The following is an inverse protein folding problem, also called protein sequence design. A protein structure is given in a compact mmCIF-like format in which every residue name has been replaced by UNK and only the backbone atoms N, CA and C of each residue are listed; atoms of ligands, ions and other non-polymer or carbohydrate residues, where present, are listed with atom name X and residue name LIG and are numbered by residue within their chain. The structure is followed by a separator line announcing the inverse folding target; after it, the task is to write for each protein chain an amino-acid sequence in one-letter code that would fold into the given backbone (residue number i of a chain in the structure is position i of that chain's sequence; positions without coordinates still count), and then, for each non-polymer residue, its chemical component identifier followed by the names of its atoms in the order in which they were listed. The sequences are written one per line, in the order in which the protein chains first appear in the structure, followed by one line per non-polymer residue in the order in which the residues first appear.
data_IF_528799727257
#
_entry.id   IF_528799727257
#
_cell.length_a   1.000
_cell.length_b   1.000
_cell.length_c   1.000
_cell.angle_alpha   90.00
_cell.angle_beta   90.00
_cell.angle_gamma   90.00
#
_symmetry.space_group_name_H-M   'P 1'
#
loop_
_entity.id
_entity.type
_entity.pdbx_description
1 polymer ?
#
# COMPACT_ATOMS: atom_id res chain seq x y z
N UNK A 1 -8.67 -22.06 -13.86
CA UNK A 1 -7.71 -22.91 -13.13
C UNK A 1 -7.73 -22.77 -11.87
N UNK A 2 -7.51 -23.83 -10.88
CA UNK A 2 -7.41 -23.87 -9.74
C UNK A 2 -6.35 -24.38 -8.98
N UNK A 3 -5.96 -23.07 -8.36
CA UNK A 3 -4.80 -22.79 -7.47
C UNK A 3 -4.86 -24.12 -6.35
N UNK A 4 -3.35 -24.11 -6.33
CA UNK A 4 -2.49 -25.50 -5.72
C UNK A 4 -3.02 -24.71 -3.82
N UNK A 5 -3.00 -25.49 -3.09
CA UNK A 5 -3.09 -24.99 -1.12
C UNK A 5 -1.64 -24.64 -0.99
N UNK A 6 -2.06 -23.57 -0.72
CA UNK A 6 -1.01 -22.64 -0.32
C UNK A 6 0.26 -22.88 1.23
N UNK A 7 -0.24 -22.90 2.31
CA UNK A 7 -0.02 -23.33 3.37
C UNK A 7 -0.54 -24.55 3.95
N UNK A 8 0.14 -25.85 4.22
CA UNK A 8 -0.58 -26.97 5.25
C UNK A 8 -0.74 -26.32 6.58
N UNK A 9 -2.43 -26.89 7.22
CA UNK A 9 -2.48 -27.00 8.76
C UNK A 9 -3.70 -27.09 8.57
N UNK A 10 -4.29 -26.83 9.99
CA UNK A 10 -5.52 -26.76 9.96
C UNK A 10 -6.62 -26.20 9.22
N UNK A 11 -7.94 -26.12 9.39
CA UNK A 11 -8.86 -25.45 8.40
C UNK A 11 -8.91 -25.54 6.90
N UNK A 12 -7.61 -25.08 6.32
CA UNK A 12 -7.42 -25.72 4.91
C UNK A 12 -7.31 -27.06 4.72
N UNK A 13 -7.55 -28.14 5.42
CA UNK A 13 -7.90 -29.57 5.15
C UNK A 13 -9.28 -29.68 5.69
N UNK A 14 -9.49 -30.68 4.92
CA UNK A 14 -11.10 -31.07 5.29
C UNK A 14 -11.05 -32.57 5.89
N UNK A 15 -9.92 -33.51 5.58
CA UNK A 15 -9.85 -34.76 5.97
C UNK A 15 -8.05 -35.17 6.30
N UNK A 16 -7.29 -35.80 6.97
CA UNK A 16 -6.16 -36.25 7.17
C UNK A 16 -6.04 -37.51 7.41
N UNK A 17 -4.73 -37.91 7.06
CA UNK A 17 -4.21 -39.17 7.34
C UNK A 17 -3.22 -39.33 7.08
N UNK A 18 -2.42 -40.30 7.65
CA UNK A 18 -0.77 -40.52 7.64
C UNK A 18 -0.43 -40.71 5.95
N UNK A 19 -0.84 -40.95 5.30
CA UNK A 19 -0.86 -41.35 3.74
C UNK A 19 -0.96 -39.75 3.07
N UNK A 20 -1.74 -38.90 3.79
CA UNK A 20 -2.27 -37.73 3.23
C UNK A 20 -3.66 -36.99 3.25
N UNK A 21 -3.86 -36.04 2.59
CA UNK A 21 -5.05 -35.13 3.13
C UNK A 21 -5.73 -34.39 1.73
N UNK A 22 -6.96 -34.31 1.70
CA UNK A 22 -7.66 -33.61 1.07
C UNK A 22 -8.39 -31.94 1.66
N UNK A 23 -8.36 -31.20 0.82
CA UNK A 23 -8.57 -29.79 1.21
C UNK A 23 -10.42 -28.84 0.98
N UNK A 24 -10.41 -28.45 1.53
CA UNK A 24 -11.41 -27.36 1.31
C UNK A 24 -11.21 -26.53 0.06
N UNK A 25 -12.68 -26.39 -0.20
CA UNK A 25 -12.27 -25.50 -1.45
C UNK A 25 -11.90 -23.86 -1.47
N UNK A 26 -11.58 -23.15 -2.04
CA UNK A 26 -11.41 -21.49 -2.13
C UNK A 26 -12.47 -20.92 -1.51
N UNK A 27 -12.01 -19.84 -0.58
CA UNK A 27 -10.91 -19.40 -0.35
C UNK A 27 -9.91 -19.83 0.62
N UNK A 28 -10.76 -20.82 1.50
CA UNK A 28 -10.19 -21.41 2.89
C UNK A 28 -9.37 -23.19 2.36
N UNK A 29 -8.71 -22.78 1.57
CA UNK A 29 -7.58 -23.93 0.78
C UNK A 29 -6.88 -23.37 1.28
N UNK A 30 -6.66 -21.79 1.08
CA UNK A 30 -5.68 -20.60 1.04
C UNK A 30 -5.17 -20.24 2.34
N UNK A 31 -5.69 -20.29 3.58
CA UNK A 31 -6.10 -20.04 4.73
C UNK A 31 -5.67 -20.35 5.69
N UNK A 32 -4.29 -21.53 5.68
CA UNK A 32 -4.33 -22.52 6.98
C UNK A 32 -4.14 -21.92 8.64
N UNK A 33 -4.88 -22.51 9.02
CA UNK A 33 -4.34 -22.21 10.76
C UNK A 33 -5.66 -21.16 11.40
N UNK A 34 -4.92 -20.39 12.52
CA UNK A 34 -5.95 -19.71 13.12
C UNK A 34 -5.59 -18.26 12.26
N UNK A 35 -6.57 -17.51 11.78
CA UNK A 35 -6.83 -15.97 11.24
C UNK A 35 -6.01 -14.84 11.92
N UNK A 36 -5.74 -13.88 11.49
CA UNK A 36 -5.65 -12.47 11.55
C UNK A 36 -7.28 -12.29 12.05
N UNK A 37 -7.93 -12.55 13.03
CA UNK A 37 -9.61 -12.17 13.29
C UNK A 37 -9.62 -10.98 13.34
N UNK A 38 -8.66 -10.53 14.18
CA UNK A 38 -8.91 -9.03 14.29
C UNK A 38 -8.83 -8.04 13.50
N UNK A 39 -7.41 -8.64 12.40
CA UNK A 39 -7.38 -7.91 11.47
C UNK A 39 -8.25 -7.90 10.80
N UNK A 40 -9.27 -8.82 10.07
CA UNK A 40 -10.45 -9.10 9.26
C UNK A 40 -11.44 -8.22 10.11
N UNK A 41 -11.57 -8.50 11.20
CA UNK A 41 -12.83 -7.69 11.79
C UNK A 41 -12.38 -5.96 11.54
N UNK A 42 -11.16 -5.54 12.11
CA UNK A 42 -10.27 -4.76 11.51
C UNK A 42 -10.49 -3.94 10.62
N UNK A 43 -10.14 -4.76 9.15
CA UNK A 43 -10.65 -4.77 7.57
C UNK A 43 -11.95 -3.95 7.53
N UNK A 44 -12.84 -4.92 8.09
CA UNK A 44 -14.31 -4.62 8.06
C UNK A 44 -14.88 -3.66 8.33
N UNK A 45 -14.59 -3.14 9.23
CA UNK A 45 -14.82 -1.95 9.76
C UNK A 45 -14.63 -0.93 9.31
N UNK A 46 -12.95 -0.57 8.93
CA UNK A 46 -12.69 0.40 8.07
C UNK A 46 -13.62 0.20 6.37
N UNK A 47 -13.72 -0.72 5.72
CA UNK A 47 -14.54 -0.85 4.88
C UNK A 47 -16.07 -0.08 5.05
N UNK A 48 -16.81 -0.47 5.89
CA UNK A 48 -17.60 -0.10 6.60
C UNK A 48 -18.08 1.56 6.96
N UNK A 49 -17.09 2.24 7.21
CA UNK A 49 -16.68 3.44 7.41
C UNK A 49 -16.31 3.64 5.73
N UNK A 50 -15.44 3.37 5.02
CA UNK A 50 -14.98 3.89 3.71
C UNK A 50 -16.35 3.93 2.92
N UNK A 51 -17.23 2.92 2.92
CA UNK A 51 -18.30 2.83 2.19
C UNK A 51 -19.47 4.22 2.41
N UNK A 52 -19.26 5.11 3.44
CA UNK A 52 -20.06 6.41 3.70
C UNK A 52 -19.56 7.59 2.73
N UNK A 53 -18.41 7.58 1.92
CA UNK A 53 -17.60 8.24 1.38
C UNK A 53 -17.47 8.38 -0.30
N UNK A 54 -17.93 9.04 -1.45
CA UNK A 54 -17.58 9.03 -2.34
C UNK A 54 -16.31 9.39 -3.01
N UNK A 55 -15.38 8.14 -3.08
CA UNK A 55 -14.55 7.83 -3.51
C UNK A 55 -13.96 8.60 -4.88
N UNK A 56 -14.69 8.53 -5.78
CA UNK A 56 -14.66 10.13 -6.58
C UNK A 56 -13.87 11.19 -6.31
N UNK A 57 -14.74 11.63 -5.40
CA UNK A 57 -14.33 12.88 -4.64
C UNK A 57 -13.73 13.46 -3.68
N UNK A 58 -13.47 12.08 -3.09
CA UNK A 58 -11.96 12.00 -1.95
C UNK A 58 -10.73 12.04 -3.07
N UNK A 59 -10.75 11.22 -4.02
CA UNK A 59 -9.26 10.91 -4.80
C UNK A 59 -9.34 12.00 -5.67
N UNK A 60 -10.38 12.85 -5.92
CA UNK A 60 -10.00 14.25 -6.53
C UNK A 60 -9.70 15.04 -5.88
N UNK A 61 -10.18 15.05 -4.47
CA UNK A 61 -9.65 16.29 -3.81
C UNK A 61 -8.00 15.81 -3.65
N UNK A 62 -7.56 14.48 -3.15
CA UNK A 62 -6.17 14.03 -2.73
C UNK A 62 -5.06 14.67 -3.89
N UNK A 63 -5.88 14.48 -5.60
CA UNK A 63 -4.82 14.56 -6.59
C UNK A 63 -4.88 16.40 -6.44
N UNK A 64 -6.16 17.21 -5.87
CA UNK A 64 -6.01 18.29 -6.41
C UNK A 64 -5.01 19.52 -5.56
N UNK A 65 -4.61 18.35 -4.00
CA UNK A 65 -3.49 18.89 -2.96
C UNK A 65 -2.52 18.59 -4.05
N UNK A 66 -2.05 17.59 -4.37
CA UNK A 66 -0.77 17.10 -4.86
C UNK A 66 -0.15 17.49 -6.26
N UNK A 67 -1.62 18.33 -6.93
CA UNK A 67 -0.86 19.53 -7.88
C UNK A 67 -0.69 20.26 -7.39
N UNK A 68 -1.20 21.21 -6.36
CA UNK A 68 -0.78 22.46 -6.00
C UNK A 68 0.23 22.24 -5.37
N UNK A 69 0.74 21.24 -4.41
CA UNK A 69 2.22 20.92 -3.83
C UNK A 69 3.18 20.98 -4.92
N UNK A 70 3.03 19.99 -6.09
CA UNK A 70 3.81 19.86 -7.68
C UNK A 70 3.96 21.41 -7.73
N UNK A 71 2.65 22.44 -8.49
CA UNK A 71 2.66 23.27 -9.09
C UNK A 71 3.83 24.56 -8.21
N UNK A 72 3.54 24.40 -6.80
CA UNK A 72 4.60 25.45 -5.93
C UNK A 72 6.05 24.89 -5.65
N UNK A 73 6.68 23.55 -5.32
CA UNK A 73 7.65 23.26 -5.38
C UNK A 73 8.41 23.05 -7.03
N UNK A 74 7.50 22.99 -8.20
CA UNK A 74 8.29 23.52 -9.22
C UNK A 74 8.98 24.83 -9.82
N UNK A 75 8.54 25.76 -8.51
CA UNK A 75 8.46 27.11 -8.83
C UNK A 75 10.23 26.96 -8.24
N UNK A 76 10.77 26.29 -7.17
CA UNK A 76 12.06 26.17 -6.79
C UNK A 76 13.04 25.42 -7.52
N UNK A 77 14.31 26.32 -7.32
CA UNK A 77 15.51 25.43 -8.49
C UNK A 77 15.62 23.95 -8.12
N UNK A 78 16.28 23.07 -8.87
CA UNK A 78 16.76 22.14 -8.66
C UNK A 78 15.45 21.27 -9.26
N UNK A 79 14.16 21.27 -8.91
CA UNK A 79 12.83 20.41 -8.86
C UNK A 79 12.61 19.70 -9.89
N UNK A 80 12.68 18.33 -9.40
CA UNK A 80 12.47 17.57 -10.71
C UNK A 80 11.18 16.46 -10.23
N UNK A 81 9.76 16.20 -10.64
CA UNK A 81 8.73 15.27 -10.55
C UNK A 81 8.99 13.94 -11.36
N UNK A 82 8.73 12.84 -10.40
CA UNK A 82 8.07 11.57 -10.92
C UNK A 82 6.80 11.46 -11.04
N UNK A 83 6.27 12.22 -10.69
CA UNK A 83 4.34 12.40 -10.72
C UNK A 83 4.01 11.73 -12.67
N UNK A 84 2.80 10.66 -12.40
CA UNK A 84 2.71 10.09 -13.37
C UNK A 84 0.12 10.83 -13.14
N UNK A 85 0.17 11.57 -14.60
CA UNK A 85 -1.50 11.11 -14.57
C UNK A 85 -2.05 11.75 -13.21
N UNK A 86 -1.68 12.97 -12.96
CA UNK A 86 -2.28 13.30 -12.01
C UNK A 86 -2.59 12.95 -10.43
N UNK A 87 -1.61 11.87 -10.65
CA UNK A 87 -1.52 11.33 -9.11
C UNK A 87 -1.80 11.71 -8.33
N UNK A 88 -2.63 11.26 -6.63
CA UNK A 88 -2.31 11.83 -5.08
C UNK A 88 -1.03 11.86 -4.91
N UNK A 89 -0.72 11.02 -5.58
CA UNK A 89 1.52 10.64 -4.59
C UNK A 89 2.05 11.50 -5.71
N UNK A 90 2.92 12.52 -4.95
CA UNK A 90 3.93 13.03 -5.52
C UNK A 90 5.42 12.18 -5.08
N UNK A 91 6.30 12.02 -5.57
CA UNK A 91 7.42 11.54 -5.87
C UNK A 91 8.41 12.83 -6.43
N UNK A 92 8.96 12.81 -5.70
CA UNK A 92 10.44 14.24 -6.36
C UNK A 92 11.50 14.31 -5.91
N UNK A 93 12.68 15.29 -6.50
CA UNK A 93 13.77 15.24 -6.18
C UNK A 93 14.26 16.49 -6.23
N UNK A 94 14.98 17.11 -5.26
CA UNK A 94 15.62 18.59 -5.45
C UNK A 94 17.10 18.41 -5.67
N UNK A 95 17.92 19.08 -6.56
CA UNK A 95 19.10 18.71 -7.62
C UNK A 95 19.63 19.02 -6.35
N UNK A 96 21.09 18.63 -6.04
CA UNK A 96 21.84 18.85 -5.06
C UNK A 96 21.79 18.53 -3.74
N UNK A 97 20.63 18.18 -3.17
CA UNK A 97 19.96 17.93 -1.80
C UNK A 97 19.90 16.33 -1.72
N UNK A 98 20.76 16.30 -0.18
CA UNK A 98 20.43 14.71 -0.09
C UNK A 98 19.36 14.25 0.71
N UNK A 99 18.57 13.10 0.16
CA UNK A 99 17.05 13.12 0.86
C UNK A 99 17.24 12.80 2.02
N UNK A 100 18.44 11.97 2.95
CA UNK A 100 17.87 12.17 4.22
C UNK A 100 17.70 13.30 5.15
N UNK A 101 18.01 14.40 4.03
CA UNK A 101 18.77 15.53 4.93
C UNK A 101 17.28 16.29 5.06
N UNK A 102 16.68 16.28 3.51
CA UNK A 102 15.26 16.67 3.57
C UNK A 102 14.33 16.27 4.27
N UNK A 103 14.45 14.69 4.79
CA UNK A 103 13.11 14.26 5.08
C UNK A 103 13.62 14.36 6.85
N UNK A 104 14.66 14.58 6.97
CA UNK A 104 14.45 15.17 8.81
C UNK A 104 15.01 16.54 8.60
N UNK A 105 14.62 17.34 8.43
CA UNK A 105 14.65 18.97 8.10
C UNK A 105 13.01 18.92 8.20
N UNK A 106 12.11 18.47 7.29
CA UNK A 106 10.85 18.67 7.20
C UNK A 106 10.22 17.70 8.14
N UNK A 107 10.49 16.52 8.93
CA UNK A 107 10.36 16.08 10.08
C UNK A 107 10.20 17.05 11.19
N UNK A 108 11.51 17.83 11.05
CA UNK A 108 11.47 19.26 12.65
C UNK A 108 10.68 20.00 12.25
N UNK A 109 10.22 20.84 10.89
CA UNK A 109 8.93 21.50 10.53
C UNK A 109 7.65 20.79 10.67
N UNK A 110 7.66 19.39 11.38
CA UNK A 110 6.72 19.04 11.67
C UNK A 110 5.51 18.17 9.78
N UNK A 111 6.46 17.78 8.70
CA UNK A 111 5.65 17.45 7.85
C UNK A 111 6.58 15.96 7.58
N UNK A 112 5.48 15.30 7.64
CA UNK A 112 6.11 13.62 7.33
C UNK A 112 6.13 12.97 6.09
N UNK A 113 6.94 12.38 5.57
CA UNK A 113 7.36 11.89 4.40
C UNK A 113 8.54 11.14 4.59
N UNK A 114 8.68 10.12 3.29
CA UNK A 114 9.99 9.43 3.60
C UNK A 114 10.44 9.52 1.70
N UNK A 115 11.92 9.17 2.21
CA UNK A 115 12.83 8.79 1.12
C UNK A 115 13.13 7.44 0.98
N UNK A 116 13.77 7.29 -0.10
CA UNK A 116 14.90 5.54 -0.47
C UNK A 116 14.15 5.41 -2.04
N UNK A 117 14.20 3.73 -2.13
CA UNK A 117 13.58 3.08 -3.40
C UNK A 117 12.13 2.82 -2.93
N UNK A 118 11.31 2.36 -2.35
CA UNK A 118 10.47 2.72 -2.43
C UNK A 118 9.97 0.98 -2.90
N UNK A 119 10.76 -0.08 -2.69
CA UNK A 119 10.33 -1.21 -3.19
C UNK A 119 10.25 -1.18 -4.71
N UNK A 120 11.25 -0.30 -5.44
CA UNK A 120 10.59 -0.28 -6.77
C UNK A 120 12.11 -0.40 -7.46
N UNK A 121 13.09 -1.04 -7.04
CA UNK A 121 14.46 -1.27 -7.76
C UNK A 121 13.77 -2.18 -8.77
N UNK A 122 13.91 -2.54 -10.17
CA UNK A 122 13.75 -3.79 -10.68
C UNK A 122 14.14 -4.52 -10.50
N UNK A 123 14.05 -5.98 -10.90
CA UNK A 123 14.90 -6.86 -10.70
C UNK A 123 15.83 -7.02 -12.53
N UNK A 124 16.91 -7.05 -11.92
CA UNK A 124 18.45 -7.44 -13.05
C UNK A 124 17.99 -8.40 -13.62
#
# INVERSE_FOLDING_TARGET
EAMSPWLGGGKMIHEVSFDGFTTQSAPWKLEAGTPNVAGVIGLSAALEWLADYDINQAESWSRSLATLAEDALAKRPGFRSFRCQDSSLLAFDFAGVHHSDMVTLLAEYGIALRAGQHCAQPLL
#
